data_IF_756004664361
#
_entry.id   IF_756004664361
#
_cell.length_a   1.000
_cell.length_b   1.000
_cell.length_c   1.000
_cell.angle_alpha   90.00
_cell.angle_beta   90.00
_cell.angle_gamma   90.00
#
_symmetry.space_group_name_H-M   'P 1'
#
loop_
_entity.id
_entity.type
_entity.pdbx_description
1 polymer ?
#
# COMPACT_ATOMS: atom_id res chain seq x y z
N UNK A 1 0.39 9.56 -14.28
CA UNK A 1 -0.44 8.98 -13.41
C UNK A 1 -0.85 10.75 -12.40
N UNK A 2 -2.37 11.59 -12.48
CA UNK A 2 -2.66 12.10 -11.74
C UNK A 2 -2.82 11.58 -10.33
N UNK A 3 -2.66 12.43 -9.03
CA UNK A 3 -2.78 11.89 -8.25
C UNK A 3 -3.22 12.90 -7.24
N UNK A 4 -5.00 13.29 -6.16
CA UNK A 4 -5.27 14.34 -5.87
C UNK A 4 -5.46 14.02 -4.73
N UNK A 5 -5.16 14.65 -3.60
CA UNK A 5 -6.00 14.90 -2.22
C UNK A 5 -7.30 15.17 -2.04
N UNK A 6 -8.17 14.67 -1.43
CA UNK A 6 -9.46 14.82 -1.46
C UNK A 6 -9.91 14.47 0.30
N UNK A 7 -9.80 15.63 0.96
CA UNK A 7 -10.07 15.23 2.64
C UNK A 7 -8.98 14.38 3.08
N UNK A 8 -9.46 12.82 3.47
CA UNK A 8 -8.62 11.81 4.02
C UNK A 8 -8.12 11.10 2.99
N UNK A 9 -8.50 11.42 2.00
CA UNK A 9 -8.21 10.20 0.65
C UNK A 9 -7.07 10.39 -0.68
N UNK A 10 -6.21 10.11 -1.30
CA UNK A 10 -6.15 9.94 -2.53
C UNK A 10 -6.60 9.18 -3.37
N UNK A 11 -6.79 10.29 -4.83
CA UNK A 11 -7.48 9.60 -5.66
C UNK A 11 -6.27 9.92 -6.88
N UNK A 12 -6.51 8.03 -7.69
CA UNK A 12 -5.77 8.15 -8.69
C UNK A 12 -6.44 8.20 -10.01
N UNK A 13 -5.81 8.87 -10.98
CA UNK A 13 -7.14 9.27 -12.14
C UNK A 13 -7.30 7.68 -13.29
N UNK A 14 -6.50 6.59 -13.05
CA UNK A 14 -5.97 5.72 -13.72
C UNK A 14 -5.58 4.32 -12.48
N UNK A 15 -6.43 3.16 -13.17
CA UNK A 15 -5.49 2.38 -12.52
C UNK A 15 -4.45 1.81 -12.68
N UNK A 16 -3.54 1.58 -11.63
CA UNK A 16 -2.70 0.79 -11.67
C UNK A 16 -1.89 0.38 -10.00
N UNK A 17 -1.04 -0.53 -10.35
CA UNK A 17 -0.68 -1.28 -9.01
C UNK A 17 0.25 -0.60 -8.20
N UNK A 18 -0.82 -0.45 -6.90
CA UNK A 18 -0.20 0.67 -5.73
C UNK A 18 0.32 -0.95 -4.96
N UNK A 19 0.40 -1.75 -4.32
CA UNK A 19 0.58 -2.77 -3.53
C UNK A 19 2.01 -1.92 -2.87
N UNK A 20 2.68 -2.41 -3.90
CA UNK A 20 4.30 -2.00 -3.52
C UNK A 20 4.60 -0.84 -2.78
N UNK A 21 3.59 0.13 -2.49
CA UNK A 21 4.09 1.52 -2.53
C UNK A 21 3.68 1.64 -1.26
N UNK A 22 5.01 1.90 -0.35
CA UNK A 22 5.05 2.16 1.01
C UNK A 22 4.30 3.10 1.81
N UNK A 23 3.37 2.75 3.01
CA UNK A 23 3.04 4.32 3.13
C UNK A 23 0.86 4.12 2.81
N UNK A 24 0.98 3.25 2.08
CA UNK A 24 -0.74 2.98 1.70
C UNK A 24 -1.14 1.51 2.69
N UNK A 25 -2.11 1.93 3.10
CA UNK A 25 -2.84 0.31 3.99
C UNK A 25 -3.22 -0.11 2.52
N UNK A 26 -4.31 -0.17 2.36
CA UNK A 26 -4.83 -0.31 0.80
C UNK A 26 -5.54 0.72 0.00
N UNK A 27 -5.72 -0.11 -1.21
CA UNK A 27 -6.74 0.99 -2.43
C UNK A 27 -7.50 -0.07 -2.78
N UNK A 28 -8.89 1.09 -3.38
CA UNK A 28 -10.04 0.11 -3.98
C UNK A 28 -9.95 0.60 -5.27
N UNK A 29 -10.10 -0.36 -6.66
CA UNK A 29 -10.38 0.53 -7.35
C UNK A 29 -12.13 0.72 -7.67
N UNK A 30 -12.28 2.06 -8.43
CA UNK A 30 -13.69 2.39 -7.94
C UNK A 30 -14.48 2.98 -9.57
N UNK A 31 -15.56 3.19 -9.03
CA UNK A 31 -16.23 3.91 -10.58
C UNK A 31 -16.54 5.14 -9.87
N UNK A 32 -16.07 6.12 -11.01
CA UNK A 32 -16.77 7.46 -10.40
C UNK A 32 -18.10 7.94 -10.83
N UNK A 33 -19.08 8.46 -10.30
CA UNK A 33 -20.26 9.04 -10.54
C UNK A 33 -20.22 10.12 -9.74
N UNK A 34 -21.66 11.13 -10.33
CA UNK A 34 -22.11 12.12 -9.71
C UNK A 34 -23.12 11.64 -8.50
N UNK A 35 -23.77 12.10 -7.40
CA UNK A 35 -24.47 11.50 -6.54
C UNK A 35 -26.15 11.49 -6.62
N UNK A 36 -26.74 10.93 -7.66
CA UNK A 36 -27.72 10.52 -8.39
C UNK A 36 -27.84 9.17 -7.47
N UNK A 37 -28.87 8.89 -6.57
CA UNK A 37 -29.17 7.46 -6.25
C UNK A 37 -29.27 6.24 -6.93
N UNK A 38 -30.29 7.04 -7.90
CA UNK A 38 -30.10 6.00 -8.99
C UNK A 38 -29.60 5.39 -9.83
N UNK A 39 -28.51 6.12 -10.05
CA UNK A 39 -27.47 6.16 -11.02
C UNK A 39 -27.02 5.39 -10.51
N UNK A 40 -26.40 5.53 -9.01
CA UNK A 40 -25.69 4.81 -8.31
C UNK A 40 -26.36 3.42 -8.43
N UNK A 41 -27.89 3.22 -7.69
CA UNK A 41 -27.95 1.83 -7.84
C UNK A 41 -27.93 0.85 -8.86
N UNK A 42 -28.52 1.65 -10.16
CA UNK A 42 -28.07 0.97 -11.55
C UNK A 42 -26.47 0.32 -11.78
N UNK A 43 -25.40 1.26 -11.19
CA UNK A 43 -24.38 1.08 -11.24
C UNK A 43 -23.89 -0.19 -10.43
N UNK A 44 -24.04 -0.05 -9.04
CA UNK A 44 -24.03 -1.16 -7.74
C UNK A 44 -24.56 -2.32 -8.50
N UNK A 45 -25.88 -2.46 -8.90
CA UNK A 45 -26.18 -3.83 -9.91
C UNK A 45 -25.47 -4.15 -11.03
N UNK A 46 -25.02 -3.10 -11.72
CA UNK A 46 -24.05 -3.78 -12.87
C UNK A 46 -22.55 -4.39 -12.40
N UNK A 47 -22.03 -3.33 -11.44
CA UNK A 47 -20.85 -4.29 -10.60
C UNK A 47 -20.87 -5.43 -9.89
N UNK A 48 -22.56 -5.78 -9.57
CA UNK A 48 -22.58 -7.01 -8.78
C UNK A 48 -22.98 -8.10 -9.20
N UNK A 49 -23.77 -8.36 -10.42
CA UNK A 49 -24.88 -9.28 -11.01
C UNK A 49 -24.36 -10.26 -11.85
N UNK A 50 -22.85 -10.05 -12.45
CA UNK A 50 -21.86 -11.00 -12.54
C UNK A 50 -20.97 -11.88 -11.46
N UNK A 51 -21.20 -10.89 -10.27
CA UNK A 51 -20.02 -11.81 -8.98
C UNK A 51 -20.69 -12.92 -8.14
N UNK A 52 -19.99 -14.08 -7.98
CA UNK A 52 -19.97 -14.85 -6.72
C UNK A 52 -20.27 -14.71 -5.52
N UNK A 53 -21.18 -14.55 -4.91
CA UNK A 53 -21.58 -14.40 -3.51
C UNK A 53 -23.52 -15.00 -3.41
N UNK A 54 -23.09 -15.03 -1.97
CA UNK A 54 -24.63 -15.14 -1.46
C UNK A 54 -25.26 -14.40 -0.46
N UNK A 55 -24.40 -13.53 0.40
CA UNK A 55 -24.82 -12.21 0.93
C UNK A 55 -23.76 -11.37 0.69
N UNK A 56 -24.62 -10.26 0.90
CA UNK A 56 -23.59 -8.78 0.83
C UNK A 56 -24.43 -7.67 2.20
N UNK A 57 -23.56 -6.58 1.69
CA UNK A 57 -23.57 -5.78 2.44
C UNK A 57 -23.32 -4.41 1.70
N UNK A 58 -23.97 -3.09 1.75
CA UNK A 58 -23.59 -1.82 1.59
C UNK A 58 -23.35 -1.13 2.31
N UNK A 59 -21.42 -0.65 2.41
CA UNK A 59 -20.92 0.22 3.31
C UNK A 59 -20.88 1.91 2.57
N UNK A 60 -21.59 2.54 2.80
CA UNK A 60 -21.99 3.84 2.35
C UNK A 60 -21.11 5.07 3.56
N UNK A 61 -19.91 5.78 2.91
CA UNK A 61 -19.10 6.41 4.03
C UNK A 61 -19.83 8.08 3.33
N UNK A 62 -19.82 8.94 3.75
CA UNK A 62 -20.17 10.27 3.72
C UNK A 62 -18.98 11.31 4.10
N UNK A 63 -18.14 11.77 3.26
CA UNK A 63 -17.38 12.68 3.50
C UNK A 63 -17.78 14.29 3.31
N UNK A 64 -18.16 14.57 3.72
CA UNK A 64 -18.92 16.06 3.48
C UNK A 64 -19.38 16.50 2.73
N UNK A 65 -20.39 15.31 2.40
CA UNK A 65 -21.51 15.33 0.66
C UNK A 65 -22.16 16.10 2.02
N UNK A 66 -23.33 17.23 1.01
CA UNK A 66 -23.97 17.62 1.42
C UNK A 66 -25.54 16.86 0.91
N UNK A 67 -25.76 15.83 1.60
CA UNK A 67 -26.61 14.53 1.18
C UNK A 67 -27.74 14.87 2.12
N UNK A 68 -28.81 14.75 2.17
CA UNK A 68 -30.03 15.25 2.62
C UNK A 68 -30.05 13.35 3.37
N UNK A 69 -29.53 12.90 2.71
CA UNK A 69 -29.95 11.21 3.08
C UNK A 69 -28.73 10.43 4.25
N UNK A 70 -28.92 10.27 5.02
CA UNK A 70 -27.71 9.23 5.97
C UNK A 70 -27.42 8.17 5.25
N UNK A 71 -25.65 7.95 5.74
CA UNK A 71 -25.56 6.46 5.62
C UNK A 71 -26.22 5.43 5.82
N UNK A 72 -26.87 5.34 6.93
CA UNK A 72 -27.88 3.91 6.90
C UNK A 72 -29.34 4.05 5.90
N UNK A 73 -29.56 5.20 5.70
CA UNK A 73 -31.45 5.28 4.78
C UNK A 73 -30.37 4.88 3.25
N UNK A 74 -28.96 5.59 2.90
CA UNK A 74 -28.78 5.66 1.53
C UNK A 74 -28.16 3.70 1.01
N UNK A 75 -28.01 3.17 2.52
CA UNK A 75 -27.48 1.43 2.65
C UNK A 75 -28.72 0.68 2.69
N UNK A 76 -29.67 1.27 2.99
CA UNK A 76 -31.29 0.48 3.22
C UNK A 76 -31.76 0.96 1.62
N UNK A 77 -31.75 2.08 1.37
CA UNK A 77 -32.02 2.09 -0.17
C UNK A 77 -31.75 1.33 -1.57
N UNK A 78 -30.00 1.37 -1.17
CA UNK A 78 -29.57 0.50 -2.48
C UNK A 78 -29.45 -1.23 -1.70
N UNK A 79 -29.42 -1.41 -0.71
CA UNK A 79 -29.57 -2.48 -0.39
C UNK A 79 -31.04 -3.25 -0.82
N UNK A 80 -31.90 -2.75 -0.83
CA UNK A 80 -33.54 -2.99 -1.37
C UNK A 80 -33.40 -3.11 -2.61
N UNK A 81 -32.75 -2.44 -3.80
CA UNK A 81 -32.36 -1.99 -4.94
C UNK A 81 -31.99 -3.40 -5.56
N UNK A 82 -30.59 -3.76 -4.37
CA UNK A 82 -30.00 -4.98 -4.89
C UNK A 82 -30.65 -6.61 -4.54
N UNK A 83 -31.82 -6.23 -3.73
CA UNK A 83 -32.50 -7.37 -3.30
C UNK A 83 -33.32 -7.82 -4.37
N UNK A 84 -34.03 -6.79 -4.76
CA UNK A 84 -35.19 -6.98 -5.50
C UNK A 84 -34.84 -7.38 -7.02
N UNK A 85 -33.49 -7.10 -7.19
CA UNK A 85 -32.66 -7.31 -8.88
C UNK A 85 -32.12 -8.86 -8.56
N UNK A 86 -31.25 -8.99 -7.30
CA UNK A 86 -30.62 -10.07 -7.07
C UNK A 86 -31.18 -11.24 -6.09
N UNK A 87 -31.14 -12.11 -6.58
CA UNK A 87 -32.18 -13.15 -5.15
C UNK A 87 -30.96 -14.04 -4.24
N UNK A 88 -30.41 -12.29 -3.76
CA UNK A 88 -29.17 -12.50 -2.46
C UNK A 88 -29.96 -12.39 -1.27
N UNK A 89 -28.53 -12.45 -0.09
CA UNK A 89 -29.43 -12.01 1.28
C UNK A 89 -28.15 -11.12 1.88
N UNK A 90 -29.09 -10.43 2.99
CA UNK A 90 -27.91 -9.32 3.15
C UNK A 90 -27.53 -9.64 4.88
N UNK A 91 -25.74 -9.87 4.69
CA UNK A 91 -25.31 -10.24 6.35
C UNK A 91 -24.39 -9.07 6.57
N UNK A 92 -25.09 -7.80 7.53
CA UNK A 92 -24.14 -7.05 7.57
C UNK A 92 -22.55 -7.43 9.15
N UNK A 93 -22.42 -8.38 9.30
CA UNK A 93 -21.13 -8.95 10.40
C UNK A 93 -20.68 -9.49 9.83
N UNK A 94 -20.84 -10.27 8.98
CA UNK A 94 -19.68 -11.52 7.86
C UNK A 94 -20.10 -11.30 6.41
N UNK A 95 -20.70 -10.39 5.44
CA UNK A 95 -21.00 -10.74 4.14
C UNK A 95 -19.92 -11.35 3.39
N UNK A 96 -20.26 -11.84 2.18
CA UNK A 96 -19.31 -12.30 1.01
C UNK A 96 -18.93 -11.65 0.03
N UNK A 97 -19.89 -10.50 0.09
CA UNK A 97 -19.58 -9.19 -0.84
C UNK A 97 -19.51 -7.87 0.23
N UNK A 98 -18.67 -6.82 0.18
CA UNK A 98 -19.19 -5.48 0.31
C UNK A 98 -18.95 -4.85 -0.09
N UNK A 99 -20.04 -4.14 -0.58
CA UNK A 99 -20.05 -3.06 -1.80
C UNK A 99 -19.86 -1.65 -1.38
N UNK A 100 -18.69 -1.36 -1.35
CA UNK A 100 -18.05 0.47 -0.90
C UNK A 100 -18.48 1.02 -1.35
N UNK A 101 -19.12 2.49 -1.21
CA UNK A 101 -19.49 3.71 -1.77
C UNK A 101 -18.62 4.87 -0.46
N UNK A 102 -18.16 5.65 -1.44
CA UNK A 102 -17.37 6.71 -0.83
C UNK A 102 -17.89 8.04 -1.48
N UNK A 103 -18.80 8.64 -0.38
CA UNK A 103 -19.17 9.76 -0.89
C UNK A 103 -18.22 11.28 -0.73
N UNK A 104 -17.50 11.90 -1.41
CA UNK A 104 -16.48 12.60 -1.48
C UNK A 104 -17.20 14.26 -2.11
N UNK A 105 -17.08 15.24 -1.37
CA UNK A 105 -17.50 16.51 -2.10
C UNK A 105 -19.06 16.72 -2.79
N UNK A 106 -18.66 16.16 -4.05
CA UNK A 106 -19.86 15.66 -5.18
C UNK A 106 -19.66 14.82 -5.75
N UNK A 107 -19.28 14.08 -5.90
CA UNK A 107 -18.74 12.64 -6.47
C UNK A 107 -18.92 11.51 -5.50
N UNK A 108 -19.36 10.19 -6.17
CA UNK A 108 -19.78 9.22 -5.60
C UNK A 108 -18.60 8.00 -5.99
N UNK A 109 -18.17 7.53 -5.25
CA UNK A 109 -17.24 6.35 -5.51
C UNK A 109 -17.33 4.86 -4.67
N UNK A 110 -17.65 4.22 -6.31
CA UNK A 110 -18.36 2.51 -6.16
C UNK A 110 -17.39 1.67 -6.05
N UNK A 111 -16.79 0.53 -5.35
CA UNK A 111 -15.66 -0.20 -5.30
C UNK A 111 -16.76 -2.21 -4.31
N UNK A 112 -16.10 -2.93 -5.00
CA UNK A 112 -16.47 -4.10 -4.35
C UNK A 112 -15.26 -4.75 -4.52
N UNK A 113 -14.36 -4.19 -4.25
CA UNK A 113 -12.47 -4.66 -3.51
C UNK A 113 -11.94 -3.59 -3.26
N UNK A 114 -11.25 -4.24 -2.03
CA UNK A 114 -10.22 -3.25 -1.24
C UNK A 114 -9.09 -4.50 -1.61
N UNK A 115 -8.48 -3.71 -2.14
CA UNK A 115 -6.80 -3.99 -2.39
C UNK A 115 -6.24 -3.68 -0.60
N UNK A 116 -5.30 -4.88 -0.23
CA UNK A 116 -4.05 -4.95 0.80
C UNK A 116 -2.73 -3.86 0.39
N UNK A 117 -2.44 -3.42 0.77
CA UNK A 117 -1.03 -2.83 0.70
C UNK A 117 0.19 -3.52 1.85
N UNK A 118 1.70 -3.09 1.51
CA UNK A 118 2.89 -3.21 2.43
C UNK A 118 2.36 -2.58 3.79
N UNK A 119 1.71 -1.64 3.95
CA UNK A 119 1.88 -0.54 5.05
C UNK A 119 2.96 0.63 4.81
N UNK A 120 3.28 0.26 6.40
CA UNK A 120 4.43 1.34 6.49
C UNK A 120 4.30 2.61 6.82
N UNK A 121 5.59 3.20 6.80
CA UNK A 121 5.65 4.76 6.27
C UNK A 121 5.71 5.22 4.98
N UNK A 122 5.69 6.13 3.92
CA UNK A 122 6.01 6.67 2.58
C UNK A 122 7.61 6.85 2.90
N UNK A 123 8.23 6.35 1.86
CA UNK A 123 9.60 6.16 2.00
C UNK A 123 9.87 7.57 1.61
N UNK A 124 11.58 8.00 2.74
CA UNK A 124 11.67 9.65 2.85
C UNK A 124 11.13 10.40 4.05
N UNK A 125 10.05 10.31 4.34
CA UNK A 125 9.48 10.61 5.88
C UNK A 125 10.18 10.32 7.19
N UNK A 126 11.35 9.50 6.98
CA UNK A 126 12.01 9.10 8.23
C UNK A 126 13.69 8.99 7.91
N UNK A 127 14.26 10.06 7.01
CA UNK A 127 15.11 10.52 6.61
C UNK A 127 15.58 9.54 5.66
N UNK A 128 17.45 9.51 5.86
CA UNK A 128 18.31 8.59 4.78
C UNK A 128 18.77 7.94 5.23
N UNK A 129 19.49 6.64 5.08
CA UNK A 129 20.24 5.75 5.27
C UNK A 129 21.46 5.20 4.43
N UNK A 130 22.35 5.22 4.53
CA UNK A 130 23.13 4.20 3.57
C UNK A 130 22.42 2.26 3.92
N UNK A 131 22.83 1.75 2.39
CA UNK A 131 22.63 0.61 2.43
C UNK A 131 23.44 -0.33 2.12
N UNK A 132 24.41 -0.93 3.01
CA UNK A 132 25.38 -1.62 2.95
C UNK A 132 24.99 -3.07 1.81
N UNK A 133 24.93 -3.21 0.74
CA UNK A 133 24.82 -4.31 -0.02
C UNK A 133 25.98 -5.04 -0.28
N UNK A 134 26.07 -6.51 0.39
CA UNK A 134 26.76 -7.57 0.51
C UNK A 134 26.18 -8.85 -0.02
N UNK A 135 24.39 -9.11 -0.01
CA UNK A 135 23.99 -10.01 0.14
C UNK A 135 22.53 -10.21 0.09
N UNK A 136 21.96 -11.34 -0.13
CA UNK A 136 20.20 -11.35 -0.26
C UNK A 136 19.65 -10.42 1.02
N UNK A 137 20.80 -10.82 2.20
CA UNK A 137 19.94 -9.96 3.83
C UNK A 137 19.95 -8.75 3.89
N UNK A 138 20.66 -8.03 2.83
CA UNK A 138 20.50 -6.52 2.88
C UNK A 138 19.89 -6.51 1.92
N UNK A 139 19.03 -6.79 1.01
CA UNK A 139 17.46 -6.14 0.21
C UNK A 139 16.46 -6.48 1.63
N UNK A 140 16.55 -7.50 2.21
CA UNK A 140 15.39 -7.21 2.75
C UNK A 140 15.66 -6.61 4.40
N UNK A 141 17.05 -6.15 4.65
CA UNK A 141 17.15 -4.94 5.43
C UNK A 141 17.37 -3.88 4.63
N UNK A 142 16.94 -3.80 3.38
CA UNK A 142 16.87 -2.23 2.75
C UNK A 142 15.67 -1.85 2.55
N UNK A 143 14.46 -3.18 2.64
CA UNK A 143 13.21 -3.38 2.29
C UNK A 143 11.86 -2.91 3.67
N UNK A 144 13.00 -3.52 4.88
CA UNK A 144 11.90 -3.39 6.30
C UNK A 144 12.59 -1.96 6.35
N UNK A 145 13.38 -0.73 6.30
CA UNK A 145 14.06 0.07 6.54
C UNK A 145 12.95 1.41 5.71
N UNK A 146 13.12 1.01 4.22
CA UNK A 146 12.13 1.62 3.32
C UNK A 146 10.76 1.74 3.49
N UNK A 147 10.34 0.30 4.43
CA UNK A 147 8.50 -0.24 4.70
C UNK A 147 8.85 1.09 6.16
N UNK A 148 9.85 1.04 7.02
CA UNK A 148 9.81 2.18 8.17
C UNK A 148 9.93 3.60 7.78
N UNK A 149 10.03 3.72 6.20
CA UNK A 149 9.56 5.86 5.85
C UNK A 149 11.32 5.76 5.46
N UNK A 150 12.23 5.55 5.62
CA UNK A 150 13.82 5.57 5.38
C UNK A 150 13.66 5.86 3.65
N UNK A 151 14.87 6.68 3.01
CA UNK A 151 15.04 7.01 2.24
C UNK A 151 16.58 5.93 1.94
N UNK A 152 16.72 4.85 1.14
CA UNK A 152 18.13 4.35 0.96
C UNK A 152 18.95 5.18 -0.12
N UNK A 153 20.59 4.47 0.44
CA UNK A 153 21.31 5.32 -0.28
C UNK A 153 21.89 3.84 -0.79
N UNK A 154 21.94 2.58 -1.24
CA UNK A 154 22.66 1.37 -1.60
C UNK A 154 24.33 1.93 -2.21
N UNK A 155 24.77 0.73 -1.05
CA UNK A 155 26.37 1.55 -1.07
C UNK A 155 26.82 0.29 -1.55
N UNK A 156 28.30 -0.44 -1.99
CA UNK A 156 28.36 -1.44 -2.28
C UNK A 156 29.91 -1.97 -2.52
N UNK A 157 30.83 -3.02 -2.30
CA UNK A 157 32.04 -2.85 -2.70
C UNK A 157 32.50 -3.58 -3.93
N UNK A 158 31.60 -4.72 -4.34
CA UNK A 158 30.83 -5.57 -5.62
C UNK A 158 29.37 -4.83 -6.07
N UNK A 159 29.57 -5.52 -7.42
CA UNK A 159 28.02 -5.40 -7.71
C UNK A 159 27.04 -6.58 -7.39
N UNK A 160 26.03 -6.14 -7.11
CA UNK A 160 24.79 -6.54 -6.69
C UNK A 160 23.57 -6.06 -7.50
N UNK A 161 22.62 -7.12 -7.67
CA UNK A 161 21.58 -7.01 -8.10
C UNK A 161 20.41 -6.55 -7.21
N UNK A 162 20.12 -4.92 -7.11
CA UNK A 162 19.31 -4.00 -6.47
C UNK A 162 17.68 -3.76 -7.35
N UNK A 163 17.28 -4.76 -8.36
CA UNK A 163 16.02 -4.45 -8.66
C UNK A 163 15.05 -5.06 -7.76
N UNK A 164 14.78 -5.94 -6.84
CA UNK A 164 14.19 -6.05 -5.43
C UNK A 164 13.71 -4.97 -5.10
N UNK A 165 14.53 -3.70 -4.38
CA UNK A 165 14.55 -2.94 -3.57
C UNK A 165 13.73 -1.69 -4.94
N UNK A 166 14.23 -1.58 -6.27
CA UNK A 166 14.03 -0.30 -6.94
C UNK A 166 12.44 -0.82 -7.05
N UNK A 167 12.04 -2.12 -7.02
CA UNK A 167 10.06 -2.27 -7.00
C UNK A 167 9.36 -1.61 -6.05
N UNK A 168 10.06 -1.26 -4.83
CA UNK A 168 9.29 -0.58 -3.62
C UNK A 168 9.77 1.09 -3.77
N UNK A 169 10.77 1.42 -4.38
CA UNK A 169 11.57 2.54 -4.11
C UNK A 169 10.66 3.96 -5.08
N UNK A 170 10.30 4.96 -4.44
CA UNK A 170 9.89 5.75 -5.35
C UNK A 170 10.59 6.68 -6.50
N UNK A 171 11.88 6.76 -6.75
CA UNK A 171 13.30 6.86 -7.20
C UNK A 171 14.05 5.92 -7.85
N UNK A 172 14.65 6.18 -8.76
CA UNK A 172 15.73 5.51 -9.16
C UNK A 172 16.57 5.29 -8.73
N UNK A 173 17.27 4.09 -7.81
CA UNK A 173 18.41 3.46 -6.99
C UNK A 173 19.43 2.75 -7.73
N UNK A 174 20.82 3.76 -7.07
CA UNK A 174 21.81 3.07 -7.88
C UNK A 174 22.78 2.45 -6.82
N UNK A 175 23.37 1.88 -7.22
CA UNK A 175 24.31 0.91 -6.38
C UNK A 175 25.40 1.78 -6.49
N UNK A 176 26.42 2.25 -5.40
CA UNK A 176 27.55 3.10 -5.26
C UNK A 176 28.31 2.15 -5.10
N UNK A 177 29.35 2.24 -6.10
CA UNK A 177 30.65 1.32 -5.39
C UNK A 177 31.37 2.29 -4.34
N UNK A 178 31.99 1.53 -3.18
CA UNK A 178 32.95 2.38 -2.21
C UNK A 178 34.37 0.93 -2.36
N UNK A 179 35.25 1.61 -1.52
CA UNK A 179 36.90 1.23 -1.13
C UNK A 179 36.72 0.25 -0.14
N UNK A 180 35.96 1.42 0.64
CA UNK A 180 35.68 1.23 2.36
C UNK A 180 34.77 2.01 2.81
N UNK A 181 34.50 1.18 3.88
CA UNK A 181 33.34 1.92 5.03
C UNK A 181 33.35 3.13 5.20
N UNK A 182 35.00 3.24 5.96
CA UNK A 182 35.13 4.79 6.07
C UNK A 182 34.83 5.90 5.34
N UNK A 183 34.71 5.77 3.88
CA UNK A 183 34.21 6.73 3.22
C UNK A 183 33.28 7.33 3.29
N UNK A 184 31.83 6.76 4.02
CA UNK A 184 31.17 6.76 4.23
C UNK A 184 30.36 7.66 5.58
N UNK A 185 32.33 8.00 6.64
CA UNK A 185 31.90 8.05 7.46
C UNK A 185 32.12 10.17 7.64
N UNK A 186 32.51 10.61 6.80
CA UNK A 186 32.60 12.20 6.01
C UNK A 186 31.04 12.73 5.82
N UNK A 187 30.05 11.30 5.99
CA UNK A 187 28.88 11.72 5.92
C UNK A 187 27.81 11.31 7.26
N UNK A 188 26.81 12.29 7.48
CA UNK A 188 26.52 11.88 8.81
C UNK A 188 24.90 11.50 8.77
N UNK A 189 25.37 10.14 7.95
CA UNK A 189 24.02 9.19 8.08
C UNK A 189 24.08 7.79 8.34
N UNK A 190 23.07 7.26 9.53
CA UNK A 190 23.37 5.93 9.84
C UNK A 190 23.56 4.39 8.31
N UNK A 191 24.27 3.75 9.20
CA UNK A 191 24.35 2.68 8.42
C UNK A 191 23.68 1.53 8.27
N UNK A 192 22.72 0.81 7.88
CA UNK A 192 22.17 -0.17 7.62
C UNK A 192 22.52 -1.06 6.95
N UNK A 193 22.45 -2.42 8.09
CA UNK A 193 23.12 -3.62 7.49
C UNK A 193 22.26 -4.71 7.46
N UNK A 194 22.50 -5.55 6.27
CA UNK A 194 21.87 -7.11 6.56
C UNK A 194 22.54 -8.30 7.28
N UNK A 195 24.04 -7.93 6.93
CA UNK A 195 24.96 -9.06 8.05
C UNK A 195 25.78 -7.75 8.71
N UNK A 196 26.45 -8.27 9.65
CA UNK A 196 27.64 -7.36 9.97
C UNK A 196 28.39 -6.52 9.10
N UNK A 197 28.96 -5.59 9.74
CA UNK A 197 29.94 -4.16 8.76
C UNK A 197 31.02 -4.95 8.67
N UNK A 198 31.99 -5.97 9.31
CA UNK A 198 33.04 -6.38 9.11
C UNK A 198 34.63 -5.64 9.15
N UNK A 199 34.29 -4.20 9.42
CA UNK A 199 35.03 -3.19 9.63
C UNK A 199 34.68 -2.19 10.71
N UNK A 200 35.66 -1.87 11.54
CA UNK A 200 35.45 -1.09 12.50
C UNK A 200 34.74 0.51 11.85
N UNK A 201 34.09 0.69 12.28
CA UNK A 201 33.33 2.20 11.83
C UNK A 201 32.91 3.35 13.17
N UNK A 202 32.55 4.27 12.93
CA UNK A 202 31.73 5.54 13.54
C UNK A 202 30.40 5.76 13.29
N UNK A 203 29.88 5.03 12.28
CA UNK A 203 28.71 5.06 12.20
C UNK A 203 27.63 4.61 12.97
N UNK A 204 27.01 5.11 13.25
CA UNK A 204 25.56 4.44 13.76
C UNK A 204 25.33 3.20 12.53
N UNK A 205 25.01 2.52 13.51
CA UNK A 205 25.26 0.82 12.40
C UNK A 205 23.20 0.60 12.78
N UNK A 206 22.69 0.70 11.89
CA UNK A 206 21.16 -0.18 12.01
C UNK A 206 21.14 -1.51 11.60
N UNK A 207 20.71 -2.61 12.69
CA UNK A 207 20.36 -4.06 12.07
C UNK A 207 19.02 -4.61 11.97
N UNK A 208 18.58 -4.46 11.36
CA UNK A 208 17.01 -4.34 11.24
C UNK A 208 16.74 -6.14 11.31
N UNK A 209 17.47 -6.78 10.92
CA UNK A 209 17.47 -8.45 11.36
C UNK A 209 17.65 -8.78 12.37
N UNK A 210 18.21 -8.58 13.27
CA UNK A 210 18.30 -8.79 14.53
C UNK A 210 17.17 -9.37 15.04
N UNK A 211 17.65 -10.73 15.52
CA UNK A 211 16.04 -11.77 16.01
C UNK A 211 16.09 -12.70 14.97
N UNK A 212 15.99 -12.61 13.71
CA UNK A 212 15.69 -13.27 12.87
C UNK A 212 16.18 -14.54 12.31
N UNK A 213 15.76 -15.67 12.04
CA UNK A 213 16.11 -16.47 12.14
C UNK A 213 16.82 -17.01 10.74
N UNK A 214 17.52 -17.75 9.38
CA UNK A 214 17.70 -17.71 8.24
C UNK A 214 15.78 -18.01 7.56
N UNK A 215 15.55 -19.10 8.31
CA UNK A 215 14.20 -19.06 7.90
C UNK A 215 12.90 -18.33 7.67
N UNK A 216 13.12 -17.49 8.12
CA UNK A 216 11.94 -16.43 8.62
C UNK A 216 12.70 -15.35 7.72
N UNK A 217 14.15 -15.02 7.57
CA UNK A 217 14.22 -14.18 6.40
C UNK A 217 13.78 -14.53 5.17
N UNK A 218 14.12 -16.08 4.70
CA UNK A 218 14.12 -16.45 3.56
C UNK A 218 12.35 -16.04 2.95
N UNK A 219 11.52 -16.54 4.37
CA UNK A 219 9.87 -16.23 3.96
C UNK A 219 9.48 -14.86 3.89
N UNK A 220 10.40 -14.09 4.85
CA UNK A 220 10.14 -12.30 4.52
C UNK A 220 10.08 -11.74 3.30
N UNK A 221 11.72 -12.09 2.60
CA UNK A 221 11.55 -11.81 1.06
C UNK A 221 11.49 -12.57 0.50
N UNK A 222 10.47 -13.93 0.36
CA UNK A 222 8.99 -14.06 -0.31
C UNK A 222 7.97 -13.36 -0.59
N UNK A 223 7.52 -12.79 0.47
CA UNK A 223 6.38 -11.88 0.54
C UNK A 223 6.48 -10.89 -0.27
N UNK A 224 7.78 -10.20 -0.17
CA UNK A 224 8.33 -9.06 -1.48
C UNK A 224 8.15 -9.69 -2.36
N UNK A 225 8.68 -10.67 -3.24
CA UNK A 225 8.89 -11.63 -4.25
C UNK A 225 7.49 -11.65 -4.98
N UNK A 226 7.03 -12.26 -4.20
CA UNK A 226 4.87 -12.82 -4.61
C UNK A 226 3.95 -11.52 -5.12
N UNK A 227 4.43 -10.18 -4.28
CA UNK A 227 3.29 -8.95 -4.32
C UNK A 227 4.17 -8.53 -5.71
#
# INVERSE_FOLDING_TARGET
VKVMRKRNRLLVDKEVDLRKVFGLISYSPSVELGWDLEEIKKKVLELTKDKKFETFAIAAKRMGADLKLSSKEINGQIGEFVLNNLKKKVNLSQPDLTVGIEFIDDKAYIFTETVDCFGGLPVGVEGKVFLLIKNEKSLLAGLLMMKRGCDIMPVGLDDFDINLLQKYSPKELELKKIKTIKELEKFDLPLVVGSGVGEETKLVVLEPLVGLNKAEISEKISIFIRT
#
